data_IF_458448504169
#
_entry.id   IF_458448504169
#
_cell.length_a   1.000
_cell.length_b   1.000
_cell.length_c   1.000
_cell.angle_alpha   90.00
_cell.angle_beta   90.00
_cell.angle_gamma   90.00
#
_symmetry.space_group_name_H-M   'P 1'
#
loop_
_entity.id
_entity.type
_entity.pdbx_description
1 polymer ?
#
# COMPACT_ATOMS: atom_id res chain seq x y z
N UNK A 1 4.73 3.08 7.72
CA UNK A 1 4.46 2.01 7.02
C UNK A 1 5.40 0.91 6.58
N UNK A 2 4.97 0.08 6.22
CA UNK A 2 6.53 -0.73 6.33
C UNK A 2 6.34 -2.09 4.90
N UNK A 3 7.62 -1.87 4.31
CA UNK A 3 7.73 -3.37 3.54
C UNK A 3 8.11 -4.34 4.27
N UNK A 4 6.94 -5.88 4.47
CA UNK A 4 7.45 -6.76 5.04
C UNK A 4 7.82 -7.65 4.27
N UNK A 5 8.57 -9.26 4.28
CA UNK A 5 8.42 -10.64 3.43
C UNK A 5 7.66 -11.43 3.82
N UNK A 6 6.80 -12.40 3.14
CA UNK A 6 6.42 -13.86 3.32
C UNK A 6 6.52 -14.43 5.05
N UNK A 7 7.62 -13.73 5.52
CA UNK A 7 7.58 -14.49 6.88
C UNK A 7 7.22 -13.24 8.43
N UNK A 8 6.64 -12.48 7.79
CA UNK A 8 6.49 -10.94 8.46
C UNK A 8 7.50 -10.05 9.20
N UNK A 9 8.72 -10.19 8.39
CA UNK A 9 10.26 -9.92 8.55
C UNK A 9 10.52 -8.01 8.12
N UNK A 10 10.51 -7.49 9.14
CA UNK A 10 10.04 -5.88 8.43
C UNK A 10 11.46 -6.15 7.40
N UNK A 11 11.48 -5.53 6.13
CA UNK A 11 12.67 -5.47 5.25
C UNK A 11 12.62 -3.98 5.17
N UNK A 12 11.96 -2.87 4.69
CA UNK A 12 12.58 -1.64 5.22
C UNK A 12 11.41 -1.02 5.84
N UNK A 13 12.03 0.05 6.83
CA UNK A 13 10.48 1.52 6.97
C UNK A 13 10.75 2.91 6.54
N UNK A 14 9.74 2.93 6.31
CA UNK A 14 9.16 4.37 5.18
C UNK A 14 9.14 5.76 7.08
N UNK A 15 9.41 6.58 7.12
CA UNK A 15 9.33 7.46 7.93
C UNK A 15 7.82 8.43 7.65
N UNK A 16 7.02 8.69 7.83
CA UNK A 16 6.06 9.36 7.76
C UNK A 16 6.14 10.51 8.57
N UNK A 17 5.99 11.79 7.86
CA UNK A 17 6.56 13.02 8.45
C UNK A 17 4.90 13.85 8.12
N UNK A 18 3.77 13.58 7.92
CA UNK A 18 2.53 13.82 7.10
C UNK A 18 1.63 12.73 7.58
N UNK A 19 0.22 13.39 8.43
CA UNK A 19 -0.87 12.50 8.88
C UNK A 19 -1.36 12.20 7.17
N UNK A 20 -1.68 10.79 7.34
CA UNK A 20 -2.36 10.12 6.16
C UNK A 20 -1.61 9.02 5.85
N UNK A 21 -1.99 7.64 5.27
CA UNK A 21 -1.54 6.91 4.44
C UNK A 21 -1.57 7.21 3.05
N UNK A 22 -0.36 8.03 2.49
CA UNK A 22 -0.71 8.15 1.14
C UNK A 22 0.25 7.53 0.35
N UNK A 23 -0.01 7.21 -1.09
CA UNK A 23 0.38 6.37 -2.24
C UNK A 23 1.94 6.37 -2.27
N UNK A 24 2.44 7.84 -1.94
CA UNK A 24 4.08 8.03 -1.94
C UNK A 24 4.41 6.66 -1.46
N UNK A 25 4.17 7.34 -0.07
CA UNK A 25 5.10 6.36 1.12
C UNK A 25 4.96 4.37 0.53
N UNK A 26 4.67 4.01 -0.05
CA UNK A 26 4.03 2.68 -0.87
C UNK A 26 5.32 2.89 -1.89
N UNK A 27 5.20 3.68 -2.55
CA UNK A 27 5.97 3.75 -3.93
C UNK A 27 7.18 4.31 -3.53
N UNK A 28 7.55 4.84 -2.27
CA UNK A 28 9.15 4.76 -1.75
C UNK A 28 9.61 4.01 -1.46
N UNK A 29 8.75 2.87 -0.97
CA UNK A 29 9.34 1.76 -0.28
C UNK A 29 9.50 0.33 -1.54
N UNK A 30 8.53 0.60 -2.77
CA UNK A 30 8.79 -0.15 -3.81
C UNK A 30 10.23 0.23 -4.55
N UNK A 31 10.33 1.42 -4.92
CA UNK A 31 12.10 2.01 -5.49
C UNK A 31 12.99 1.45 -4.32
N UNK A 32 12.66 1.38 -3.49
CA UNK A 32 14.10 0.93 -2.47
C UNK A 32 14.43 -0.26 -3.20
N UNK A 33 12.95 -1.33 -2.91
CA UNK A 33 12.77 -2.70 -3.04
C UNK A 33 13.97 -2.93 -4.48
N UNK A 34 13.38 -2.22 -5.75
CA UNK A 34 14.21 -2.18 -6.79
C UNK A 34 15.51 -1.93 -6.72
N UNK A 35 16.09 -0.96 -6.42
CA UNK A 35 17.24 -0.46 -6.05
C UNK A 35 18.53 -1.96 -5.34
N UNK A 36 17.70 -2.78 -4.30
CA UNK A 36 18.18 -3.61 -3.91
C UNK A 36 18.15 -5.39 -4.64
N UNK A 37 17.53 -4.79 -5.53
CA UNK A 37 17.60 -6.57 -6.45
C UNK A 37 18.43 -6.47 -7.72
N UNK A 38 18.69 -7.65 -7.94
CA UNK A 38 19.68 -7.69 -9.47
C UNK A 38 18.88 -7.32 -10.58
N UNK A 39 19.37 -6.59 -11.66
CA UNK A 39 18.90 -5.77 -12.51
C UNK A 39 18.19 -6.90 -13.88
N UNK A 40 18.36 -7.94 -13.96
CA UNK A 40 17.97 -9.10 -14.37
C UNK A 40 16.78 -9.97 -13.68
N UNK A 41 16.60 -9.43 -12.91
CA UNK A 41 16.08 -10.20 -12.03
C UNK A 41 14.12 -9.65 -12.52
N UNK A 42 12.85 -11.21 -13.36
CA UNK A 42 12.09 -10.39 -13.49
C UNK A 42 11.23 -10.41 -11.93
N UNK A 43 10.06 -8.85 -11.58
CA UNK A 43 9.52 -8.94 -10.28
C UNK A 43 8.40 -8.94 -10.83
N UNK A 44 7.03 -9.43 -10.02
CA UNK A 44 5.88 -8.78 -10.20
C UNK A 44 5.28 -8.19 -9.07
N UNK A 45 4.20 -6.85 -9.06
CA UNK A 45 4.40 -6.36 -8.16
C UNK A 45 2.76 -6.81 -7.78
N UNK A 46 1.79 -7.31 -6.34
CA UNK A 46 0.62 -7.23 -6.64
C UNK A 46 -0.15 -6.36 -5.55
N UNK A 47 -1.02 -5.52 -6.38
CA UNK A 47 -1.83 -4.44 -5.78
C UNK A 47 -3.43 -4.46 -5.49
N UNK A 48 -3.44 -4.62 -4.26
CA UNK A 48 -4.77 -4.70 -3.81
C UNK A 48 -5.39 -3.15 -3.66
N UNK A 49 -6.49 -3.18 -4.85
CA UNK A 49 -7.24 -2.08 -4.96
C UNK A 49 -8.64 -2.54 -4.32
N UNK A 50 -8.30 -1.96 -3.05
CA UNK A 50 -9.49 -1.91 -2.18
C UNK A 50 -10.47 -0.78 -2.66
N UNK A 51 -11.78 -1.36 -2.54
CA UNK A 51 -12.87 -0.92 -3.11
C UNK A 51 -13.11 0.57 -2.16
N UNK A 52 -12.99 1.21 -2.55
CA UNK A 52 -13.40 2.66 -1.08
C UNK A 52 -15.05 2.76 -1.74
N UNK A 53 -15.65 2.41 -1.03
CA UNK A 53 -17.05 2.89 -1.00
C UNK A 53 -17.29 4.44 -0.45
N UNK A 54 -17.30 4.76 -1.90
CA UNK A 54 -17.54 6.41 -2.00
C UNK A 54 -18.71 6.53 -1.04
N UNK A 55 -18.82 7.04 0.18
CA UNK A 55 -19.92 7.27 1.09
C UNK A 55 -21.19 8.04 0.15
N UNK A 56 -21.60 7.09 -0.59
CA UNK A 56 -23.19 8.17 -0.58
C UNK A 56 -23.94 6.89 0.39
N UNK A 57 -24.17 7.93 1.30
CA UNK A 57 -25.27 7.97 2.46
C UNK A 57 -26.64 7.40 1.41
N UNK A 58 -26.45 6.37 1.55
CA UNK A 58 -27.34 5.48 0.90
C UNK A 58 -28.57 5.27 2.95
N UNK A 59 -29.03 6.76 2.72
CA UNK A 59 -30.09 6.93 3.47
C UNK A 59 -30.94 5.87 3.20
N UNK A 60 -30.85 4.37 4.36
CA UNK A 60 -31.60 3.67 4.54
C UNK A 60 -32.98 4.47 4.97
N UNK A 61 -33.75 4.44 3.84
CA UNK A 61 -34.92 5.15 3.69
C UNK A 61 -36.12 3.92 3.81
N UNK A 62 -35.88 3.69 6.20
CA UNK A 62 -37.16 3.01 6.30
C UNK A 62 -38.59 3.22 5.85
N UNK A 63 -38.52 2.48 5.22
CA UNK A 63 -39.75 2.42 4.05
C UNK A 63 -40.79 0.90 4.52
N UNK A 64 -41.14 1.20 5.74
CA UNK A 64 -41.79 -0.30 6.96
C UNK A 64 -42.44 0.08 7.79
#
# INVERSE_FOLDING_TARGET
MALLCRHDRVLWLVNMTSAGEKQHYAIALIIELFKNLPSDMVVGILYDIGCHKGGADLQYKTAG
#
